data_IF_037126617336
#
_entry.id   IF_037126617336
#
_cell.length_a   1.000
_cell.length_b   1.000
_cell.length_c   1.000
_cell.angle_alpha   90.00
_cell.angle_beta   90.00
_cell.angle_gamma   90.00
#
_symmetry.space_group_name_H-M   'P 1'
#
loop_
_entity.id
_entity.type
_entity.pdbx_description
1 polymer ?
#
# COMPACT_ATOMS: atom_id res chain seq x y z
N UNK A 1 1.81 12.54 -5.33
CA UNK A 1 0.76 11.85 -6.27
C UNK A 1 0.30 10.82 -5.60
N UNK A 2 -1.08 9.99 -5.74
CA UNK A 2 -1.48 8.83 -5.38
C UNK A 2 -1.21 8.23 -6.18
N UNK A 3 -1.31 6.27 -5.50
CA UNK A 3 -0.90 5.55 -6.08
C UNK A 3 -1.40 4.33 -5.65
N UNK A 4 -2.23 3.95 -6.60
CA UNK A 4 -3.02 2.62 -5.84
C UNK A 4 -2.82 1.23 -7.04
N UNK A 5 -1.74 0.55 -5.60
CA UNK A 5 -1.24 -0.82 -6.20
C UNK A 5 -1.80 -2.07 -5.68
N UNK A 6 -2.36 -2.90 -6.28
CA UNK A 6 -2.34 -4.34 -6.53
C UNK A 6 -1.16 -5.08 -6.03
N UNK A 7 -0.94 -5.93 -4.74
CA UNK A 7 0.04 -6.93 -4.23
C UNK A 7 -0.10 -7.97 -4.79
N UNK A 8 -1.33 -8.85 -5.74
CA UNK A 8 -1.61 -9.72 -6.35
C UNK A 8 -2.61 -10.58 -5.40
N UNK A 9 -2.20 -12.40 -5.38
CA UNK A 9 -2.95 -13.08 -5.27
C UNK A 9 -2.88 -13.68 -3.76
N UNK A 10 -1.23 -13.98 -3.78
CA UNK A 10 -0.71 -14.60 -2.44
C UNK A 10 0.20 -13.87 -1.90
N UNK A 11 1.27 -13.64 -2.41
CA UNK A 11 2.92 -13.18 -1.77
C UNK A 11 3.19 -11.84 -2.57
N UNK A 12 4.36 -11.85 -1.55
CA UNK A 12 4.98 -10.26 -1.67
C UNK A 12 5.08 -10.15 -3.23
N UNK A 13 5.55 -10.97 -4.12
CA UNK A 13 6.16 -11.28 -5.58
C UNK A 13 4.83 -11.15 -6.43
N UNK A 14 3.80 -11.71 -5.94
CA UNK A 14 2.61 -11.48 -6.96
C UNK A 14 2.36 -9.40 -7.67
N UNK A 15 3.01 -9.09 -6.94
CA UNK A 15 2.77 -7.55 -7.11
C UNK A 15 3.77 -7.42 -8.80
N UNK A 16 3.30 -6.56 -9.51
CA UNK A 16 4.37 -6.07 -10.78
C UNK A 16 5.43 -5.18 -10.43
N UNK A 17 6.49 -5.85 -11.17
CA UNK A 17 7.71 -5.00 -11.40
C UNK A 17 7.57 -3.20 -11.35
N UNK A 18 6.64 -3.24 -11.59
CA UNK A 18 6.41 -1.35 -11.61
C UNK A 18 5.61 -0.84 -10.48
N UNK A 19 4.92 -1.79 -9.98
CA UNK A 19 4.18 -1.48 -8.52
C UNK A 19 5.52 -1.60 -7.28
N UNK A 20 6.27 -2.69 -7.64
CA UNK A 20 7.58 -2.58 -6.51
C UNK A 20 8.27 -1.18 -6.82
N UNK A 21 8.43 -0.63 -8.07
CA UNK A 21 9.42 0.62 -8.04
C UNK A 21 8.62 1.36 -7.70
N UNK A 22 7.27 1.64 -7.83
CA UNK A 22 6.67 3.04 -7.06
C UNK A 22 6.60 2.94 -5.37
N UNK A 23 6.30 1.79 -5.19
CA UNK A 23 6.65 1.63 -3.02
C UNK A 23 7.36 2.17 -3.27
N UNK A 24 8.96 1.69 -3.74
CA UNK A 24 10.09 1.72 -3.38
C UNK A 24 10.32 3.30 -3.00
N UNK A 25 9.99 4.30 -4.30
CA UNK A 25 9.84 5.54 -4.55
C UNK A 25 9.02 6.47 -3.47
N UNK A 26 8.24 5.76 -3.39
CA UNK A 26 6.89 6.88 -2.58
C UNK A 26 7.38 7.14 -1.37
N UNK A 27 6.95 8.37 -1.23
CA UNK A 27 7.37 8.82 0.55
C UNK A 27 6.67 8.41 1.68
N UNK A 28 5.38 7.96 1.13
CA UNK A 28 4.77 6.84 2.65
C UNK A 28 3.87 5.41 1.98
N UNK A 29 3.88 4.84 2.25
CA UNK A 29 3.41 3.52 1.59
C UNK A 29 2.32 2.92 3.06
N UNK A 30 1.18 3.07 2.13
CA UNK A 30 0.11 2.09 3.21
C UNK A 30 -0.89 1.02 2.91
N UNK A 31 -1.26 0.04 3.22
CA UNK A 31 -1.65 -1.08 3.10
C UNK A 31 -3.49 -0.88 3.67
N UNK A 32 -3.79 -1.52 2.56
CA UNK A 32 -5.45 -2.36 3.07
C UNK A 32 -5.52 -3.94 3.28
N UNK A 33 -5.98 -4.19 4.62
CA UNK A 33 -6.14 -5.84 4.17
C UNK A 33 -7.40 -6.01 4.58
N UNK A 34 -8.41 -5.61 4.23
CA UNK A 34 -9.58 -5.18 4.81
C UNK A 34 -10.70 -5.98 3.94
N UNK A 35 -9.95 -5.63 2.82
CA UNK A 35 -11.12 -6.34 1.64
C UNK A 35 -10.78 -7.13 1.07
N UNK A 36 -9.54 -8.13 0.83
CA UNK A 36 -8.97 -9.59 0.99
C UNK A 36 -7.83 -9.59 1.75
N UNK A 37 -8.10 -11.04 1.88
CA UNK A 37 -6.55 -11.72 2.65
C UNK A 37 -5.29 -11.93 1.82
N UNK A 38 -4.41 -11.51 2.28
CA UNK A 38 -3.09 -11.51 1.23
C UNK A 38 -2.82 -13.30 2.30
N UNK A 39 -1.52 -14.13 1.69
CA UNK A 39 -1.25 -15.19 2.11
C UNK A 39 0.03 -14.41 3.08
N UNK A 40 0.66 -13.40 3.53
CA UNK A 40 1.65 -13.12 4.29
C UNK A 40 1.26 -12.15 4.71
N UNK A 41 1.99 -11.53 5.99
CA UNK A 41 1.49 -10.42 6.78
C UNK A 41 2.51 -9.13 6.38
N UNK A 42 2.36 -7.85 7.05
CA UNK A 42 2.66 -6.61 6.69
C UNK A 42 4.38 -6.66 7.36
N UNK A 43 4.57 -7.53 7.70
CA UNK A 43 6.29 -7.59 8.04
C UNK A 43 6.99 -8.50 7.13
N UNK A 44 6.35 -9.07 6.12
CA UNK A 44 7.38 -9.85 5.25
C UNK A 44 6.95 -8.42 4.19
N UNK A 45 6.01 -7.89 3.83
CA UNK A 45 6.06 -7.10 2.75
C UNK A 45 6.58 -6.04 3.23
N UNK A 46 7.07 -5.44 3.98
CA UNK A 46 8.05 -4.56 4.87
C UNK A 46 9.33 -4.97 4.45
N UNK A 47 9.83 -5.97 4.62
CA UNK A 47 10.90 -6.93 4.72
C UNK A 47 11.36 -6.77 3.09
N UNK A 48 10.27 -7.30 2.21
CA UNK A 48 10.46 -7.34 0.73
C UNK A 48 10.87 -6.22 0.05
N UNK A 49 9.90 -5.01 0.01
CA UNK A 49 9.65 -3.81 -0.15
C UNK A 49 10.83 -3.01 -0.09
N UNK A 50 11.42 -2.97 1.48
CA UNK A 50 12.52 -2.58 2.04
C UNK A 50 11.76 -0.82 2.63
N UNK A 51 10.66 -0.53 2.55
CA UNK A 51 9.68 0.18 3.60
C UNK A 51 9.20 -0.25 4.39
N UNK A 52 8.56 0.91 5.63
CA UNK A 52 7.71 1.12 6.52
C UNK A 52 6.34 0.85 5.74
N UNK A 53 5.39 -0.09 6.05
CA UNK A 53 3.80 -0.17 5.56
C UNK A 53 3.29 0.34 6.61
N UNK A 54 1.86 1.30 6.50
CA UNK A 54 1.11 1.76 7.70
C UNK A 54 -0.08 1.07 7.03
N UNK A 55 -0.80 -0.03 8.09
CA UNK A 55 -1.94 -0.75 7.58
C UNK A 55 -3.25 0.25 8.23
N UNK A 56 -3.71 0.39 7.25
CA UNK A 56 -4.61 1.64 7.50
C UNK A 56 -6.29 0.41 7.84
N UNK A 57 -7.30 1.01 8.85
CA UNK A 57 -8.09 0.47 8.75
C UNK A 57 -9.27 1.01 7.76
N UNK A 58 -10.57 0.51 7.15
CA UNK A 58 -11.87 0.55 6.71
C UNK A 58 -11.97 2.22 6.67
N UNK A 59 -12.01 3.05 8.08
CA UNK A 59 -12.28 4.07 8.54
C UNK A 59 -11.27 5.52 7.64
N UNK A 60 -9.98 5.00 7.49
CA UNK A 60 -9.12 5.62 7.03
C UNK A 60 -9.06 5.79 5.62
N UNK A 61 -10.02 4.90 4.31
CA UNK A 61 -9.86 5.03 3.61
C UNK A 61 -11.79 5.24 3.05
N UNK A 62 -12.51 5.03 3.96
CA UNK A 62 -14.17 5.46 3.77
C UNK A 62 -13.97 7.19 4.17
N UNK A 63 -13.96 7.07 5.70
CA UNK A 63 -14.40 8.47 6.10
C UNK A 63 -13.55 9.63 6.08
N UNK A 64 -12.21 8.51 6.45
CA UNK A 64 -11.29 9.85 6.84
C UNK A 64 -10.35 9.99 5.32
N UNK A 65 -10.67 9.20 4.08
CA UNK A 65 -9.89 9.29 3.41
C UNK A 65 -8.85 10.57 2.59
N UNK A 66 -10.00 11.69 2.81
CA UNK A 66 -9.59 13.11 2.90
C UNK A 66 -7.98 13.51 3.65
N UNK A 67 -7.78 12.61 4.77
CA UNK A 67 -6.29 12.72 5.33
C UNK A 67 -5.30 12.69 3.99
N UNK A 68 -5.22 11.27 3.41
CA UNK A 68 -4.69 10.83 2.78
C UNK A 68 -4.24 11.77 1.28
N UNK A 69 -5.84 11.90 1.32
CA UNK A 69 -5.92 12.88 -0.19
C UNK A 69 -5.08 14.35 -0.44
N UNK A 70 -5.13 15.00 1.29
CA UNK A 70 -4.08 15.97 1.03
C UNK A 70 -2.66 16.02 1.31
N UNK A 71 -2.33 14.65 2.02
CA UNK A 71 -0.74 14.51 1.23
C UNK A 71 -0.44 14.48 -0.02
N UNK A 72 -1.06 13.53 -0.37
CA UNK A 72 -0.68 13.47 -1.76
C UNK A 72 -0.93 14.60 -2.48
N UNK A 73 -1.18 15.59 -2.43
CA UNK A 73 -1.24 17.28 -2.89
C UNK A 73 0.37 17.41 -2.87
N UNK A 74 1.39 17.05 -2.45
CA UNK A 74 2.58 17.27 -2.00
C UNK A 74 3.68 15.86 -1.84
N UNK A 75 3.29 14.73 -1.45
CA UNK A 75 4.38 14.02 -1.52
C UNK A 75 3.51 12.59 -2.11
N UNK A 76 4.35 11.70 -3.06
CA UNK A 76 3.94 10.72 -3.16
C UNK A 76 3.35 9.33 -2.65
N UNK A 77 2.25 9.16 -2.14
CA UNK A 77 1.50 7.76 -1.76
C UNK A 77 1.24 6.78 -2.49
N UNK A 78 1.39 5.93 -1.44
CA UNK A 78 1.08 4.49 -2.38
C UNK A 78 0.07 3.94 -1.31
N UNK A 79 -1.06 2.97 -1.74
CA UNK A 79 -1.79 2.55 -1.21
C UNK A 79 -1.82 1.29 -1.85
N UNK A 80 -1.54 -0.07 -0.79
CA UNK A 80 -1.27 -1.55 -1.54
C UNK A 80 -2.80 -2.32 -1.10
N UNK A 81 -3.26 -2.95 -1.95
CA UNK A 81 -4.08 -3.33 -2.23
C UNK A 81 -4.31 -4.79 -2.55
N UNK A 82 -4.49 -6.19 -1.60
CA UNK A 82 -4.62 -7.68 -1.93
C UNK A 82 -5.39 -7.45 -2.96
N UNK A 83 -4.96 -8.10 -4.32
CA UNK A 83 -5.55 -8.67 -5.67
C UNK A 83 -4.83 -7.99 -6.93
#
# INVERSE_FOLDING_TARGET
MLFLIGLGLWDSKDITLRGLEIVKNSDAVYAELYTSKLGVGVEELEKFFGRKIEVLKREDLEDKSYRILERAKKEDIAILVAG
#
